data_IF_328307288376
#
_entry.id   IF_328307288376
#
_cell.length_a   1.000
_cell.length_b   1.000
_cell.length_c   1.000
_cell.angle_alpha   90.00
_cell.angle_beta   90.00
_cell.angle_gamma   90.00
#
_symmetry.space_group_name_H-M   'P 1'
#
loop_
_entity.id
_entity.type
_entity.pdbx_description
1 polymer ?
#
# COMPACT_ATOMS: atom_id res chain seq x y z
N UNK A 1 -45.33 -8.97 -59.80
CA UNK A 1 -44.70 -9.39 -60.68
C UNK A 1 -43.63 -9.09 -60.25
N UNK A 2 -42.61 -9.52 -59.14
CA UNK A 2 -41.17 -10.16 -59.27
C UNK A 2 -39.93 -9.24 -59.69
N UNK A 3 -39.35 -8.80 -58.58
CA UNK A 3 -37.85 -9.53 -58.73
C UNK A 3 -36.41 -8.22 -58.37
N UNK A 4 -35.72 -8.96 -57.80
CA UNK A 4 -35.14 -10.37 -57.16
C UNK A 4 -34.15 -9.70 -56.53
N UNK A 5 -33.86 -11.28 -55.84
CA UNK A 5 -32.34 -10.67 -55.47
C UNK A 5 -31.40 -10.83 -56.09
N UNK A 6 -30.14 -9.78 -55.31
CA UNK A 6 -28.94 -9.39 -55.62
C UNK A 6 -27.97 -9.46 -54.37
N UNK A 7 -27.31 -10.96 -54.43
CA UNK A 7 -25.87 -11.16 -53.28
C UNK A 7 -24.97 -10.01 -54.74
N UNK A 8 -23.74 -10.22 -54.36
CA UNK A 8 -22.79 -10.89 -53.02
C UNK A 8 -21.63 -9.84 -52.89
N UNK A 9 -21.39 -9.78 -51.62
CA UNK A 9 -19.75 -10.84 -51.52
C UNK A 9 -18.53 -10.01 -51.12
N UNK A 10 -17.98 -9.78 -50.16
CA UNK A 10 -16.89 -9.14 -50.03
C UNK A 10 -16.42 -10.02 -48.69
N UNK A 11 -15.96 -10.68 -48.31
CA UNK A 11 -15.10 -11.33 -47.32
C UNK A 11 -13.52 -10.89 -47.23
N UNK A 12 -12.83 -10.54 -45.97
CA UNK A 12 -11.78 -10.47 -45.57
C UNK A 12 -11.61 -10.74 -44.71
N UNK A 13 -10.97 -11.80 -44.99
CA UNK A 13 -10.45 -12.65 -43.55
C UNK A 13 -8.44 -11.67 -43.33
N UNK A 14 -8.24 -12.04 -42.32
CA UNK A 14 -7.89 -12.70 -41.52
C UNK A 14 -6.68 -12.67 -40.42
N UNK A 15 -6.39 -13.53 -39.73
CA UNK A 15 -5.42 -12.85 -38.31
C UNK A 15 -5.52 -13.67 -37.08
N UNK A 16 -5.39 -14.51 -36.84
CA UNK A 16 -5.34 -15.66 -35.14
C UNK A 16 -3.63 -14.73 -34.88
N UNK A 17 -4.08 -14.67 -33.91
CA UNK A 17 -3.01 -14.30 -32.53
C UNK A 17 -3.34 -14.93 -31.07
N UNK A 18 -3.45 -15.80 -31.10
CA UNK A 18 -3.37 -16.23 -29.73
C UNK A 18 -2.40 -16.24 -28.81
N UNK A 19 -2.44 -15.04 -27.73
CA UNK A 19 -1.98 -14.80 -26.62
C UNK A 19 -1.92 -15.87 -25.61
N UNK A 20 -1.53 -17.18 -25.80
CA UNK A 20 -1.69 -17.66 -24.77
C UNK A 20 -1.20 -16.91 -23.28
N UNK A 21 -1.95 -16.29 -22.36
CA UNK A 21 -1.60 -15.43 -21.00
C UNK A 21 -2.40 -16.63 -20.02
N UNK A 22 -1.48 -17.15 -19.29
CA UNK A 22 -1.34 -18.50 -18.44
C UNK A 22 -2.62 -18.05 -17.25
N UNK A 23 -3.57 -19.14 -17.56
CA UNK A 23 -4.14 -19.33 -16.35
C UNK A 23 -2.75 -19.01 -15.08
N UNK A 24 -3.27 -18.04 -14.57
CA UNK A 24 -2.96 -18.37 -12.93
C UNK A 24 -3.33 -18.41 -12.50
N UNK A 25 -2.49 -19.75 -11.60
CA UNK A 25 -2.94 -21.35 -10.43
C UNK A 25 -3.23 -19.88 -9.82
N UNK A 26 -4.83 -20.53 -8.91
CA UNK A 26 -5.15 -19.86 -7.83
C UNK A 26 -3.89 -20.54 -6.97
N UNK A 27 -3.15 -19.83 -6.36
CA UNK A 27 -2.13 -19.77 -5.27
C UNK A 27 -3.03 -18.84 -4.24
N UNK A 28 -3.71 -20.10 -3.29
CA UNK A 28 -4.56 -19.31 -2.50
C UNK A 28 -3.88 -18.79 -1.51
N UNK A 29 -4.03 -17.27 -1.61
CA UNK A 29 -3.35 -16.80 -0.73
C UNK A 29 -4.17 -16.79 0.64
N UNK A 30 -3.27 -16.91 1.41
CA UNK A 30 -3.82 -17.25 2.86
C UNK A 30 -4.04 -15.78 3.31
N UNK A 31 -5.43 -15.68 3.23
CA UNK A 31 -6.20 -14.00 3.86
C UNK A 31 -5.29 -13.79 5.73
N UNK A 32 -5.37 -12.67 5.58
CA UNK A 32 -4.42 -12.66 6.79
C UNK A 32 -5.28 -11.46 7.58
N UNK A 33 -5.61 -11.76 9.17
CA UNK A 33 -5.87 -10.79 9.51
C UNK A 33 -5.05 -9.80 9.96
N UNK A 34 -5.62 -8.61 9.58
CA UNK A 34 -5.44 -7.57 10.46
C UNK A 34 -5.36 -7.02 12.30
N UNK A 35 -4.33 -7.59 13.30
CA UNK A 35 -5.24 -7.14 14.48
C UNK A 35 -5.73 -6.00 14.66
N UNK A 36 -5.44 -5.10 14.13
CA UNK A 36 -6.50 -3.50 14.22
C UNK A 36 -7.85 -3.48 13.79
N UNK A 37 -8.01 -3.60 12.91
CA UNK A 37 -9.31 -3.37 12.29
C UNK A 37 -9.97 -4.76 12.56
N UNK A 38 -9.50 -5.69 12.18
CA UNK A 38 -10.04 -6.70 12.61
C UNK A 38 -11.39 -7.64 11.49
N UNK A 39 -10.83 -7.01 10.23
CA UNK A 39 -11.84 -7.31 9.23
C UNK A 39 -12.41 -8.64 8.98
N UNK A 40 -13.14 -8.84 8.56
CA UNK A 40 -13.67 -10.38 8.44
C UNK A 40 -13.32 -10.90 7.67
N UNK A 41 -13.50 -10.13 6.27
CA UNK A 41 -13.10 -10.03 4.92
C UNK A 41 -11.64 -10.77 4.35
N UNK A 42 -10.78 -10.06 5.31
CA UNK A 42 -9.37 -10.72 5.44
C UNK A 42 -9.04 -9.75 4.45
N UNK A 43 -7.12 -9.82 4.61
CA UNK A 43 -6.46 -9.02 3.20
C UNK A 43 -5.17 -10.40 2.42
N UNK A 44 -5.31 -9.51 1.68
CA UNK A 44 -4.29 -10.35 0.79
C UNK A 44 -3.13 -9.51 0.95
N UNK A 45 -1.64 -10.11 1.11
CA UNK A 45 -0.38 -10.48 1.13
C UNK A 45 0.11 -9.07 0.77
N UNK A 46 -0.31 -8.39 -0.44
CA UNK A 46 0.20 -7.13 -1.18
C UNK A 46 -0.68 -6.12 -0.02
N UNK A 47 -1.76 -5.96 0.30
CA UNK A 47 -2.09 -5.17 0.99
C UNK A 47 -1.78 -5.07 2.61
N UNK A 48 -0.93 -6.07 3.09
CA UNK A 48 -0.15 -6.26 4.20
C UNK A 48 0.99 -5.56 4.26
N UNK A 49 1.53 -4.67 5.04
CA UNK A 49 2.58 -3.99 5.22
C UNK A 49 3.26 -4.47 6.77
N UNK A 50 4.37 -5.21 6.83
CA UNK A 50 5.31 -5.93 7.88
C UNK A 50 5.92 -5.00 7.81
N UNK A 51 6.60 -5.43 9.18
CA UNK A 51 8.25 -4.18 10.12
C UNK A 51 8.61 -5.91 9.91
N UNK A 52 10.31 -5.23 9.94
CA UNK A 52 11.07 -6.45 10.70
C UNK A 52 10.53 -6.80 12.48
N UNK A 53 10.52 -6.10 12.97
CA UNK A 53 9.87 -6.76 14.16
C UNK A 53 8.81 -7.94 14.14
N UNK A 54 7.72 -8.33 12.72
CA UNK A 54 7.53 -9.32 12.56
C UNK A 54 5.49 -9.14 12.57
N UNK A 55 5.37 -7.91 12.99
CA UNK A 55 4.31 -7.49 12.62
C UNK A 55 3.40 -7.09 11.51
N UNK A 56 2.47 -7.39 11.56
CA UNK A 56 1.73 -7.48 9.76
C UNK A 56 0.70 -6.18 10.39
N UNK A 57 0.81 -5.73 9.30
CA UNK A 57 -0.89 -5.12 9.93
C UNK A 57 -1.24 -4.00 8.16
N UNK A 58 -2.96 -3.75 7.97
CA UNK A 58 -2.96 -3.63 6.40
C UNK A 58 -2.62 -2.10 6.24
N UNK A 59 -2.55 -1.69 5.04
CA UNK A 59 -2.36 -0.35 4.40
C UNK A 59 -2.92 0.79 4.98
N UNK A 60 -4.58 0.19 5.28
CA UNK A 60 -5.53 1.11 6.02
C UNK A 60 -4.97 1.35 7.12
N UNK A 61 -5.27 1.07 8.29
CA UNK A 61 -4.51 0.90 9.22
C UNK A 61 -3.41 1.79 9.41
N UNK A 62 -2.38 1.02 9.07
CA UNK A 62 -0.78 1.91 8.42
C UNK A 62 -0.72 3.60 8.28
N UNK A 63 -1.86 3.87 7.17
CA UNK A 63 -2.29 5.13 6.69
C UNK A 63 -2.94 6.13 8.24
N UNK A 64 -3.82 5.40 8.79
CA UNK A 64 -4.32 5.97 9.62
C UNK A 64 -3.66 6.17 10.93
N UNK A 65 -3.17 5.34 11.27
CA UNK A 65 -1.72 5.80 12.46
C UNK A 65 -0.89 6.96 11.66
N UNK A 66 0.20 6.65 11.04
CA UNK A 66 0.92 7.70 10.58
C UNK A 66 -0.01 9.33 10.04
N UNK A 67 -0.96 9.25 9.83
CA UNK A 67 -2.09 10.46 10.06
C UNK A 67 -2.64 11.07 11.15
N UNK A 68 -3.01 10.03 11.79
CA UNK A 68 -2.87 10.35 13.41
C UNK A 68 -1.71 10.60 14.10
N UNK A 69 -0.60 10.22 14.48
CA UNK A 69 1.01 10.34 14.72
C UNK A 69 1.30 12.07 14.18
N UNK A 70 0.87 12.48 13.03
CA UNK A 70 1.34 13.60 12.26
C UNK A 70 0.42 14.54 13.01
N UNK A 71 -0.78 14.61 13.58
CA UNK A 71 -1.85 15.19 14.03
C UNK A 71 -1.33 15.70 15.37
N UNK A 72 -1.18 14.43 16.56
CA UNK A 72 -0.11 14.44 17.41
C UNK A 72 0.98 15.09 17.16
N UNK A 73 1.19 15.75 15.97
CA UNK A 73 2.77 16.55 16.46
C UNK A 73 4.43 15.94 16.13
N UNK A 74 5.30 17.05 16.39
CA UNK A 74 6.74 16.21 15.88
C UNK A 74 7.14 14.96 16.87
N UNK A 75 6.22 14.40 17.93
CA UNK A 75 6.50 13.05 18.32
C UNK A 75 6.39 12.03 17.39
N UNK A 76 5.66 11.99 16.32
CA UNK A 76 5.39 10.88 15.28
C UNK A 76 6.97 10.06 14.95
N UNK A 77 8.05 11.32 15.04
CA UNK A 77 9.24 10.31 14.82
C UNK A 77 9.66 9.36 15.98
N UNK A 78 9.03 9.49 16.86
CA UNK A 78 9.51 8.27 18.20
C UNK A 78 8.44 7.42 18.43
N UNK A 79 7.07 7.85 17.61
CA UNK A 79 6.22 6.76 17.44
C UNK A 79 7.05 5.02 16.82
N UNK A 80 6.69 3.75 17.68
CA UNK A 80 6.68 2.23 17.57
C UNK A 80 5.92 1.82 17.02
N UNK A 81 5.66 1.11 16.51
CA UNK A 81 5.07 -0.02 15.75
C UNK A 81 3.71 -0.49 16.95
N UNK A 82 2.63 0.13 16.34
CA UNK A 82 1.23 0.52 16.49
C UNK A 82 0.87 -1.39 17.73
N UNK A 83 1.88 -2.15 17.58
CA UNK A 83 1.87 -3.65 19.02
C UNK A 83 2.22 -2.91 20.05
N UNK A 84 1.00 -3.04 21.29
CA UNK A 84 1.80 -3.24 22.65
C UNK A 84 3.06 -3.50 22.93
N UNK A 85 4.22 -3.25 23.35
CA UNK A 85 5.30 -3.76 23.66
C UNK A 85 6.73 -3.94 23.14
N UNK A 86 5.73 -3.37 21.23
CA UNK A 86 7.09 -3.27 20.50
C UNK A 86 7.48 -1.92 20.28
N UNK A 87 9.03 -2.21 20.40
CA UNK A 87 10.21 -0.65 20.55
C UNK A 87 10.63 -0.39 19.39
N UNK A 88 10.31 -1.21 18.05
CA UNK A 88 10.59 -0.82 16.76
C UNK A 88 10.17 0.51 16.36
N UNK A 89 11.23 1.31 15.86
CA UNK A 89 10.69 2.19 15.32
C UNK A 89 10.39 2.52 13.98
N UNK A 90 8.98 3.58 13.66
CA UNK A 90 8.78 3.15 11.84
C UNK A 90 9.73 4.12 11.61
N UNK A 91 9.95 3.50 10.07
CA UNK A 91 11.36 3.94 8.70
C UNK A 91 10.59 5.29 7.95
N UNK A 92 10.71 5.70 7.46
CA UNK A 92 10.45 6.36 5.85
C UNK A 92 10.06 5.21 5.02
N UNK A 93 10.66 3.98 5.05
CA UNK A 93 10.16 3.44 4.07
C UNK A 93 9.05 2.62 4.06
N UNK A 94 8.73 2.44 5.48
CA UNK A 94 6.96 2.07 5.58
C UNK A 94 6.14 3.07 5.83
N UNK A 95 6.53 4.31 5.65
CA UNK A 95 5.95 5.62 5.64
C UNK A 95 5.10 5.66 3.77
N UNK A 96 6.81 5.73 3.75
CA UNK A 96 6.60 5.63 1.60
C UNK A 96 5.36 4.90 1.56
N UNK A 97 5.42 3.38 1.88
CA UNK A 97 4.45 2.48 1.22
C UNK A 97 3.57 2.31 1.58
N UNK A 98 3.22 3.09 3.02
CA UNK A 98 1.53 3.30 3.28
C UNK A 98 1.02 4.50 3.27
N UNK A 99 1.77 5.42 2.84
CA UNK A 99 1.12 7.17 3.12
C UNK A 99 2.27 7.90 2.12
N UNK A 100 2.85 7.69 0.95
CA UNK A 100 3.61 8.32 0.40
C UNK A 100 3.19 9.90 0.31
N UNK A 101 1.78 10.12 0.49
CA UNK A 101 1.16 11.53 0.50
C UNK A 101 1.72 12.42 1.82
N UNK A 102 1.96 11.65 2.66
CA UNK A 102 2.31 12.26 4.54
C UNK A 102 3.92 12.27 4.58
N UNK A 103 5.03 11.30 3.24
CA UNK A 103 6.02 11.45 3.45
C UNK A 103 6.80 13.21 3.86
N UNK A 104 6.58 14.16 2.70
CA UNK A 104 7.05 15.19 3.04
C UNK A 104 6.97 15.92 4.55
N UNK A 105 5.83 15.33 4.74
CA UNK A 105 5.30 15.96 6.77
C UNK A 105 6.00 15.22 7.28
N UNK A 106 6.34 14.13 7.23
CA UNK A 106 7.04 13.28 8.12
C UNK A 106 8.95 13.51 8.49
N UNK A 107 9.41 13.78 6.85
CA UNK A 107 10.81 14.01 6.75
C UNK A 107 11.06 15.34 7.50
N UNK A 108 9.97 16.28 7.33
CA UNK A 108 9.86 17.53 8.41
C UNK A 108 10.07 17.60 9.33
N UNK A 109 8.83 16.73 10.07
CA UNK A 109 9.01 16.41 12.00
C UNK A 109 10.56 15.81 12.10
N UNK A 110 11.43 14.27 11.41
CA UNK A 110 12.44 14.15 11.53
C UNK A 110 13.40 14.94 11.40
N UNK A 111 13.48 15.87 10.73
CA UNK A 111 14.43 16.98 10.68
C UNK A 111 14.87 18.12 11.95
N UNK A 112 13.31 18.46 12.10
CA UNK A 112 12.84 19.06 13.03
C UNK A 112 13.63 18.29 14.83
N UNK A 113 13.15 17.27 15.10
CA UNK A 113 13.27 16.00 16.35
C UNK A 113 14.91 16.21 16.32
N UNK A 114 15.31 16.09 15.03
CA UNK A 114 16.43 15.65 15.27
C UNK A 114 17.34 16.94 15.75
N UNK A 115 17.10 18.35 15.26
CA UNK A 115 17.52 19.66 15.34
C UNK A 115 17.73 19.65 16.90
N UNK A 116 15.95 19.56 17.28
CA UNK A 116 15.79 20.13 18.92
C UNK A 116 16.65 18.84 19.70
N UNK A 117 16.89 17.91 19.34
CA UNK A 117 17.72 16.74 20.15
C UNK A 117 18.80 17.13 20.15
N UNK A 118 19.66 17.53 18.81
CA UNK A 118 21.04 17.63 19.25
C UNK A 118 21.68 19.61 18.81
N UNK A 119 20.86 19.65 19.32
CA UNK A 119 20.87 21.56 19.98
C UNK A 119 22.37 21.87 20.30
N UNK A 120 23.17 21.45 19.39
CA UNK A 120 24.76 22.40 19.71
C UNK A 120 24.86 23.29 18.88
N UNK A 121 23.86 23.64 18.16
CA UNK A 121 24.20 25.02 17.09
C UNK A 121 23.71 26.16 17.69
N UNK A 122 24.94 27.12 18.51
CA UNK A 122 24.39 28.41 19.07
C UNK A 122 24.22 29.11 18.15
N UNK A 123 23.56 29.89 18.19
CA UNK A 123 23.72 31.31 17.27
C UNK A 123 24.77 32.22 17.32
#
# INVERSE_FOLDING_TARGET
CQGGCGGCGGNEGGGESGSKAAKRTRAGTKKKHCEICLDEDGFDADEMIGMPCGHEFCETCWYGFIANALEKGPLCVRESCPQAGCKELITEEEVERAAPDLLPKFETYQLRSFVETYGMTRW
#
